data_IF_314773116873
#
_entry.id   IF_314773116873
#
_cell.length_a   1.000
_cell.length_b   1.000
_cell.length_c   1.000
_cell.angle_alpha   90.00
_cell.angle_beta   90.00
_cell.angle_gamma   90.00
#
_symmetry.space_group_name_H-M   'P 1'
#
loop_
_entity.id
_entity.type
_entity.pdbx_description
1 polymer ?
#
# COMPACT_ATOMS: atom_id res chain seq x y z
N UNK A 1 -11.31 9.81 5.78
CA UNK A 1 -10.82 9.46 7.29
C UNK A 1 -9.40 9.51 6.85
N UNK A 2 -8.55 10.35 7.85
CA UNK A 2 -7.05 10.55 7.50
C UNK A 2 -6.65 8.95 7.55
N UNK A 3 -5.64 8.82 6.70
CA UNK A 3 -4.92 7.80 5.89
C UNK A 3 -4.26 7.40 6.66
N UNK A 4 -4.36 5.84 7.23
CA UNK A 4 -2.85 5.20 8.03
C UNK A 4 -1.92 4.81 7.99
N UNK A 5 -1.02 5.33 8.78
CA UNK A 5 0.54 4.67 7.73
C UNK A 5 1.01 3.65 8.70
N UNK A 6 1.10 2.23 8.55
CA UNK A 6 1.49 1.26 9.15
C UNK A 6 3.25 1.13 8.31
N UNK A 7 4.23 1.64 9.69
CA UNK A 7 5.41 1.70 9.33
C UNK A 7 6.46 0.09 9.75
N UNK A 8 5.50 -0.06 11.01
CA UNK A 8 6.35 -1.60 11.73
C UNK A 8 5.27 -2.29 11.32
N UNK A 9 6.36 -3.61 11.33
CA UNK A 9 5.51 -5.32 11.16
C UNK A 9 4.71 -5.30 12.46
N UNK A 10 4.81 -5.14 13.19
CA UNK A 10 3.94 -4.88 14.71
C UNK A 10 2.71 -4.55 14.50
N UNK A 11 2.26 -3.47 13.65
CA UNK A 11 0.95 -2.50 13.34
C UNK A 11 0.47 -3.64 12.16
N UNK A 12 1.35 -4.46 11.66
CA UNK A 12 0.81 -4.77 9.80
C UNK A 12 -0.57 -6.25 10.63
N UNK A 13 -0.69 -6.33 11.75
CA UNK A 13 -1.42 -7.73 12.75
C UNK A 13 -2.50 -6.47 12.61
N UNK A 14 -2.86 -5.70 13.04
CA UNK A 14 -3.86 -4.80 13.40
C UNK A 14 -4.65 -4.94 12.23
N UNK A 15 -4.21 -4.22 11.03
CA UNK A 15 -5.20 -4.64 9.64
C UNK A 15 -6.03 -5.89 9.42
N UNK A 16 -6.03 -6.67 9.99
CA UNK A 16 -7.08 -7.59 9.89
C UNK A 16 -8.04 -7.64 10.47
N UNK A 17 -8.06 -6.66 11.48
CA UNK A 17 -8.98 -6.48 12.48
C UNK A 17 -9.77 -4.80 11.55
N UNK A 18 -8.78 -3.76 10.82
CA UNK A 18 -8.98 -2.71 10.24
C UNK A 18 -10.14 -2.17 9.96
N UNK A 19 -10.80 -1.02 9.74
CA UNK A 19 -12.43 -0.37 8.91
C UNK A 19 -11.78 -0.03 7.97
N UNK A 20 -10.21 -0.32 7.75
CA UNK A 20 -10.12 -0.30 6.11
C UNK A 20 -10.35 -0.81 4.61
N UNK A 21 -11.04 -0.18 3.80
CA UNK A 21 -11.38 -0.66 2.71
C UNK A 21 -10.39 -1.14 2.07
N UNK A 22 -9.00 -0.18 1.89
CA UNK A 22 -7.84 -0.32 0.70
C UNK A 22 -6.70 -0.57 1.64
N UNK A 23 -5.63 -1.42 1.14
CA UNK A 23 -4.40 -1.15 1.40
C UNK A 23 -3.45 -0.93 0.58
N UNK A 24 -2.58 -0.01 0.49
CA UNK A 24 -1.81 0.47 -0.25
C UNK A 24 -0.36 -0.10 0.13
N UNK A 25 0.38 -0.88 -0.45
CA UNK A 25 1.77 -1.22 -0.69
C UNK A 25 2.36 -0.43 -1.13
N UNK A 26 3.76 0.55 -0.06
CA UNK A 26 4.42 1.16 -0.62
C UNK A 26 6.04 0.47 0.19
N UNK A 27 7.28 1.05 -0.78
CA UNK A 27 8.21 1.31 -0.31
C UNK A 27 8.68 2.01 1.01
N UNK A 28 9.34 1.93 1.63
CA UNK A 28 9.74 2.43 3.64
C UNK A 28 10.26 3.33 3.05
N UNK A 29 10.72 5.04 3.49
CA UNK A 29 11.38 5.98 3.59
C UNK A 29 12.60 5.82 3.59
N UNK A 30 13.68 6.58 3.02
CA UNK A 30 15.14 6.88 3.09
C UNK A 30 15.04 8.08 3.37
N UNK A 31 15.82 8.72 4.24
CA UNK A 31 16.03 10.27 4.18
C UNK A 31 14.66 10.95 3.77
N UNK A 32 13.64 10.55 4.58
CA UNK A 32 12.16 11.16 4.17
C UNK A 32 11.92 10.86 2.89
N UNK A 33 11.72 10.18 1.78
CA UNK A 33 11.31 10.05 0.75
C UNK A 33 11.79 7.91 0.01
N UNK A 34 10.07 7.97 -0.20
CA UNK A 34 10.30 6.40 -0.64
C UNK A 34 11.05 6.18 -1.90
N UNK A 35 12.09 4.91 -1.45
CA UNK A 35 13.61 4.64 -2.11
C UNK A 35 12.88 3.83 -3.39
N UNK A 36 11.54 3.56 -3.49
CA UNK A 36 11.19 3.18 -5.09
C UNK A 36 10.77 4.21 -5.68
N UNK A 37 11.38 4.18 -7.28
CA UNK A 37 10.54 5.00 -8.00
C UNK A 37 9.57 5.14 -8.31
N UNK A 38 8.40 3.81 -8.87
CA UNK A 38 7.08 4.42 -9.31
C UNK A 38 6.31 4.11 -7.81
N UNK A 39 6.51 4.29 -6.27
CA UNK A 39 6.15 4.18 -5.42
C UNK A 39 5.93 6.14 -4.95
N UNK A 40 6.96 6.69 -5.72
CA UNK A 40 6.89 8.03 -5.53
C UNK A 40 6.20 8.75 -6.73
N UNK A 41 6.34 8.13 -7.67
CA UNK A 41 5.16 8.57 -8.81
C UNK A 41 3.96 8.56 -8.81
N UNK A 42 3.57 7.58 -7.34
CA UNK A 42 2.06 7.86 -7.28
C UNK A 42 1.44 8.21 -5.98
N UNK A 43 2.79 8.40 -4.99
CA UNK A 43 2.52 9.26 -3.59
C UNK A 43 1.25 10.19 -3.52
N UNK A 44 1.52 11.50 -4.50
CA UNK A 44 0.52 12.56 -4.55
C UNK A 44 -1.05 11.84 -4.67
N UNK A 45 -0.66 11.08 -5.65
CA UNK A 45 -2.13 10.52 -6.06
C UNK A 45 -3.05 9.63 -4.78
N UNK A 46 -2.14 8.91 -4.16
CA UNK A 46 -2.75 7.87 -3.34
C UNK A 46 -2.83 8.81 -2.17
N UNK A 47 -2.22 10.35 -1.27
CA UNK A 47 -2.97 10.93 -0.68
C UNK A 47 -3.68 11.79 -1.14
N UNK A 48 -3.78 12.32 -2.20
CA UNK A 48 -4.88 13.11 -3.25
C UNK A 48 -6.31 12.18 -2.58
N UNK A 49 -6.23 11.04 -3.11
CA UNK A 49 -7.41 9.79 -3.01
C UNK A 49 -8.02 10.25 -1.64
N UNK A 50 -7.17 9.40 -1.09
CA UNK A 50 -7.00 8.47 0.27
C UNK A 50 -7.05 9.53 1.99
N UNK A 51 -6.80 10.16 1.28
CA UNK A 51 -6.09 11.23 2.43
C UNK A 51 -7.19 12.22 3.01
N UNK A 52 -8.30 12.73 2.21
CA UNK A 52 -9.46 13.73 2.92
C UNK A 52 -10.55 12.63 3.67
N UNK A 53 -10.96 13.62 4.63
CA UNK A 53 -11.78 13.38 5.47
C UNK A 53 -12.70 12.24 4.94
N UNK A 54 -13.08 13.11 3.77
CA UNK A 54 -14.57 11.85 3.04
C UNK A 54 -13.79 10.76 2.29
N UNK A 55 -12.89 11.31 1.73
CA UNK A 55 -11.84 10.27 1.42
C UNK A 55 -12.26 8.24 1.81
N UNK A 56 -12.23 7.63 0.67
CA UNK A 56 -12.16 5.80 0.81
C UNK A 56 -11.61 5.44 2.17
N UNK A 57 -11.53 4.62 2.90
CA UNK A 57 -10.86 4.17 3.91
C UNK A 57 -9.69 3.14 3.76
N UNK A 58 -8.43 3.77 3.94
CA UNK A 58 -7.24 3.35 3.64
C UNK A 58 -6.17 3.12 4.33
N UNK A 59 -5.01 2.28 4.27
CA UNK A 59 -4.23 2.15 4.93
C UNK A 59 -2.65 2.11 3.89
N UNK A 60 -1.80 2.39 4.18
CA UNK A 60 -0.54 2.37 3.70
C UNK A 60 0.35 2.02 4.61
N UNK A 61 0.73 0.45 3.87
CA UNK A 61 1.89 0.04 4.30
C UNK A 61 3.67 -0.14 3.71
N UNK A 62 4.16 -0.23 4.59
CA UNK A 62 5.49 -0.36 4.05
C UNK A 62 6.23 -1.47 4.25
N UNK A 63 6.76 -1.83 2.98
CA UNK A 63 6.83 -3.11 2.86
C UNK A 63 9.03 -3.36 3.65
N UNK A 64 9.39 -2.50 4.06
CA UNK A 64 10.22 -2.19 4.46
C UNK A 64 11.44 -1.50 3.42
N UNK A 65 12.86 -1.50 4.07
CA UNK A 65 13.78 -1.29 2.75
C UNK A 65 14.08 -2.07 1.90
N UNK A 66 14.73 -1.75 1.17
CA UNK A 66 14.86 -2.21 -0.41
C UNK A 66 15.20 -4.21 -0.18
N UNK A 67 16.65 -3.80 0.47
CA UNK A 67 17.00 -4.97 0.81
C UNK A 67 15.61 -6.56 1.69
N UNK A 68 15.17 -5.56 2.29
CA UNK A 68 14.04 -6.50 2.69
C UNK A 68 13.02 -6.79 1.79
N UNK A 69 12.47 -6.26 1.25
CA UNK A 69 11.23 -6.28 0.23
C UNK A 69 11.87 -7.20 -1.12
N UNK A 70 13.28 -7.28 -1.72
CA UNK A 70 13.81 -8.25 -2.21
C UNK A 70 13.76 -9.94 -1.77
N UNK A 71 13.92 -9.69 -0.44
CA UNK A 71 14.26 -11.20 0.51
C UNK A 71 12.98 -11.84 0.15
N UNK A 72 13.21 -13.68 -0.11
CA UNK A 72 11.70 -13.93 -0.73
C UNK A 72 11.27 -14.46 0.86
N UNK A 73 11.71 -13.97 2.00
CA UNK A 73 11.25 -14.15 3.01
C UNK A 73 10.53 -12.78 3.69
N UNK A 74 10.16 -11.47 2.49
CA UNK A 74 9.41 -10.64 3.23
C UNK A 74 7.82 -11.38 3.32
N UNK A 75 7.45 -10.74 4.31
CA UNK A 75 5.90 -11.60 5.10
C UNK A 75 4.89 -10.93 4.23
N UNK A 76 5.24 -10.19 3.19
CA UNK A 76 4.24 -9.80 2.31
C UNK A 76 4.04 -11.04 1.02
N UNK A 77 5.13 -11.40 0.65
CA UNK A 77 5.30 -12.44 -0.28
C UNK A 77 4.88 -13.59 0.33
N UNK A 78 4.49 -13.64 0.98
CA UNK A 78 3.51 -14.84 2.08
C UNK A 78 2.10 -14.88 2.93
N UNK A 79 1.88 -16.37 2.50
CA UNK A 79 0.73 -16.70 3.30
C UNK A 79 1.17 -16.02 4.98
N UNK A 80 0.20 -15.48 5.71
CA UNK A 80 -1.26 -14.69 5.97
C UNK A 80 -1.63 -13.52 4.96
N UNK A 81 -0.59 -13.02 4.36
CA UNK A 81 -0.60 -11.67 4.13
C UNK A 81 -0.74 -11.82 1.84
N UNK A 82 -1.27 -10.95 1.50
CA UNK A 82 -1.70 -11.17 -0.45
C UNK A 82 -0.58 -11.31 -1.25
N UNK A 83 0.70 -11.72 -0.67
CA UNK A 83 1.50 -12.69 -1.47
C UNK A 83 1.76 -11.64 -2.99
N UNK A 84 2.19 -10.29 -2.66
CA UNK A 84 3.23 -9.47 -3.43
C UNK A 84 3.73 -9.79 -4.12
N UNK A 85 3.30 -9.57 -5.40
CA UNK A 85 4.78 -9.74 -6.30
C UNK A 85 5.26 -8.52 -6.50
N UNK A 86 4.61 -7.25 -6.52
CA UNK A 86 5.40 -5.79 -6.62
C UNK A 86 5.17 -4.94 -5.98
N UNK A 87 5.48 -3.53 -5.88
CA UNK A 87 5.14 -2.24 -5.70
C UNK A 87 5.54 -1.24 -6.21
N UNK A 88 4.31 -0.14 -6.20
CA UNK A 88 3.55 -0.24 -5.78
C UNK A 88 2.15 -1.05 -5.96
N UNK A 89 1.47 -1.60 -4.21
CA UNK A 89 0.64 -2.36 -4.83
C UNK A 89 -1.20 -1.59 -4.30
N UNK A 90 -1.83 -1.33 -4.73
CA UNK A 90 -3.55 -1.39 -4.28
C UNK A 90 -4.09 -2.15 -3.90
N UNK A 91 -4.95 -2.42 -3.25
CA UNK A 91 -5.45 -3.61 -3.12
C UNK A 91 -7.22 -3.49 -1.77
N UNK A 92 -8.20 -3.47 -3.06
CA UNK A 92 -9.77 -3.74 -2.54
C UNK A 92 -10.02 -5.18 -1.49
N UNK A 93 -10.20 -4.95 -0.39
CA UNK A 93 -10.33 -5.50 0.37
C UNK A 93 -11.93 -6.59 0.49
N UNK A 94 -12.71 -6.06 -0.02
CA UNK A 94 -13.85 -6.35 -0.20
C UNK A 94 -14.01 -7.84 -1.32
N UNK A 95 -13.11 -7.52 -2.42
CA UNK A 95 -12.90 -8.94 -3.42
C UNK A 95 -11.95 -8.74 -4.17
N UNK A 96 -10.87 -8.39 -3.30
CA UNK A 96 -9.42 -8.48 -3.61
C UNK A 96 -8.93 -8.47 -5.22
N UNK A 97 -9.42 -6.84 -5.31
CA UNK A 97 -8.91 -6.14 -6.78
C UNK A 97 -7.75 -5.78 -6.61
N UNK A 98 -6.90 -5.77 -7.32
CA UNK A 98 -5.55 -5.10 -7.54
C UNK A 98 -5.25 -4.34 -8.38
N UNK A 99 -4.58 -2.90 -7.89
CA UNK A 99 -3.93 -2.43 -8.92
C UNK A 99 -2.16 -2.56 -8.30
N UNK A 100 -1.34 -2.73 -9.30
CA UNK A 100 0.19 -3.46 -9.63
C UNK A 100 0.70 -2.63 -9.83
N UNK A 101 1.93 -1.54 -9.90
CA UNK A 101 3.03 -1.12 -10.56
C UNK A 101 2.32 -0.13 -11.36
N UNK A 102 2.15 -0.14 -12.86
CA UNK A 102 2.08 0.65 -13.89
C UNK A 102 0.10 0.97 -13.71
N UNK A 103 -0.53 -0.22 -13.15
CA UNK A 103 -2.08 -0.17 -13.06
C UNK A 103 -2.58 1.01 -12.14
N UNK A 104 -0.97 1.24 -11.13
CA UNK A 104 -1.91 2.53 -10.08
C UNK A 104 -1.74 3.95 -11.12
N UNK A 105 -3.01 4.72 -11.68
CA UNK A 105 -3.18 5.26 -12.45
C UNK A 105 -4.51 5.97 -11.88
N UNK A 106 -4.57 7.20 -11.97
CA UNK A 106 -5.94 8.04 -11.60
C UNK A 106 -7.07 7.42 -12.08
N UNK A 107 -7.48 6.58 -13.70
CA UNK A 107 -8.31 6.30 -14.05
C UNK A 107 -8.54 4.82 -12.95
N UNK A 108 -7.59 3.94 -13.68
CA UNK A 108 -8.07 2.51 -12.99
C UNK A 108 -8.20 2.96 -11.36
N UNK A 109 -7.88 3.82 -10.56
CA UNK A 109 -7.92 4.11 -9.02
C UNK A 109 -9.61 4.15 -8.87
N UNK A 110 -9.99 5.78 -9.94
CA UNK A 110 -11.16 5.81 -9.98
C UNK A 110 -12.23 4.86 -10.16
N UNK A 111 -12.05 3.78 -10.97
CA UNK A 111 -13.02 2.78 -11.35
C UNK A 111 -12.73 1.58 -10.25
N UNK A 112 -11.90 1.41 -9.23
CA UNK A 112 -11.91 0.59 -7.81
C UNK A 112 -12.25 1.12 -6.77
N UNK A 113 -12.67 2.71 -6.28
CA UNK A 113 -13.38 3.54 -5.71
C UNK A 113 -14.45 3.41 -4.95
#
# INVERSE_FOLDING_TARGET
MPIREIEFLSEVESLRNGKEKYLVFFSSRVEGKLWCPDCVAVEELIYKTFGPEQGPSAAVVYVGQRSEWKSPDNIFRREPWPRLTAIPTIIRLSDDIRLVERDVTEKLLADIL
#
